data_IF_024516603634
#
_entry.id   IF_024516603634
#
_cell.length_a   1.000
_cell.length_b   1.000
_cell.length_c   1.000
_cell.angle_alpha   90.00
_cell.angle_beta   90.00
_cell.angle_gamma   90.00
#
_symmetry.space_group_name_H-M   'P 1'
#
loop_
_entity.id
_entity.type
_entity.pdbx_description
1 polymer ?
#
# COMPACT_ATOMS: atom_id res chain seq x y z
N UNK A 1 23.31 45.84 -39.48
CA UNK A 1 23.82 45.81 -38.19
C UNK A 1 22.21 45.23 -37.31
N UNK A 2 21.95 43.83 -37.73
CA UNK A 2 21.04 42.73 -36.84
C UNK A 2 21.18 42.50 -35.71
N UNK A 3 20.89 42.85 -34.51
CA UNK A 3 21.08 42.75 -33.05
C UNK A 3 20.23 41.07 -33.23
N UNK A 4 21.04 40.50 -32.57
CA UNK A 4 20.56 38.83 -32.06
C UNK A 4 19.70 39.29 -30.38
N UNK A 5 18.88 39.20 -30.59
CA UNK A 5 17.54 39.24 -29.24
C UNK A 5 18.35 37.50 -29.06
N UNK A 6 19.02 37.69 -28.22
CA UNK A 6 19.32 36.49 -27.08
C UNK A 6 17.83 36.62 -25.99
N UNK A 7 16.87 35.58 -26.68
CA UNK A 7 15.94 35.27 -25.97
C UNK A 7 16.89 34.29 -24.52
N UNK A 8 16.02 35.02 -23.32
CA UNK A 8 16.65 34.43 -21.86
C UNK A 8 16.20 33.25 -22.26
N UNK A 9 17.05 32.04 -21.87
CA UNK A 9 16.92 30.32 -21.45
C UNK A 9 16.42 30.82 -20.28
N UNK A 10 14.80 30.35 -20.26
CA UNK A 10 13.84 30.07 -19.11
C UNK A 10 14.76 29.15 -18.33
N UNK A 11 15.05 29.23 -17.12
CA UNK A 11 16.00 28.75 -16.27
C UNK A 11 14.84 27.03 -15.88
N UNK A 12 15.16 26.32 -16.91
CA UNK A 12 14.58 24.93 -16.08
C UNK A 12 14.21 24.99 -14.88
N UNK A 13 12.86 24.04 -14.86
CA UNK A 13 12.55 24.01 -13.45
C UNK A 13 12.90 22.58 -13.15
N UNK A 14 13.68 22.59 -11.77
CA UNK A 14 13.88 21.58 -11.19
C UNK A 14 13.00 19.93 -11.44
N UNK A 15 11.87 19.91 -11.69
CA UNK A 15 10.98 18.59 -12.53
C UNK A 15 11.62 18.49 -14.12
N UNK A 16 11.54 19.60 -14.89
CA UNK A 16 11.84 19.57 -16.50
C UNK A 16 13.45 19.20 -16.06
N UNK A 17 14.34 19.63 -15.60
CA UNK A 17 15.75 18.65 -14.73
C UNK A 17 16.01 17.07 -14.83
N UNK A 18 14.97 17.53 -14.07
CA UNK A 18 14.66 15.46 -13.49
C UNK A 18 14.50 14.85 -14.59
N UNK A 19 13.59 15.21 -15.57
CA UNK A 19 12.62 14.59 -16.46
C UNK A 19 13.36 14.64 -17.07
N UNK A 20 14.45 15.12 -17.96
CA UNK A 20 15.38 15.33 -19.12
C UNK A 20 16.97 13.94 -18.63
N UNK A 21 17.23 14.07 -17.24
CA UNK A 21 17.70 13.04 -17.01
C UNK A 21 17.53 11.92 -16.38
N UNK A 22 16.29 11.49 -16.23
CA UNK A 22 15.71 10.11 -16.15
C UNK A 22 15.22 9.64 -17.36
N UNK A 23 14.41 10.23 -18.56
CA UNK A 23 13.83 10.05 -19.34
C UNK A 23 15.12 8.76 -20.23
N UNK A 24 16.59 9.06 -20.41
CA UNK A 24 17.26 8.73 -21.19
C UNK A 24 17.41 7.21 -20.33
N UNK A 25 17.52 7.24 -18.79
CA UNK A 25 17.69 6.36 -18.25
C UNK A 25 16.15 5.32 -18.38
N UNK A 26 15.56 5.48 -18.57
CA UNK A 26 14.20 4.23 -18.59
C UNK A 26 14.47 3.08 -18.67
N UNK A 27 15.39 2.75 -20.02
CA UNK A 27 15.40 1.29 -20.07
C UNK A 27 16.23 0.47 -18.02
N UNK A 28 17.22 1.28 -17.60
CA UNK A 28 17.91 0.75 -16.90
C UNK A 28 17.13 0.57 -15.60
N UNK A 29 16.26 1.55 -15.29
CA UNK A 29 14.71 1.39 -14.46
C UNK A 29 14.29 -0.09 -14.85
N UNK A 30 13.94 0.31 -16.16
CA UNK A 30 13.39 -1.56 -16.57
C UNK A 30 13.94 -2.74 -16.31
N UNK A 31 15.35 -2.66 -16.55
CA UNK A 31 16.61 -3.57 -15.84
C UNK A 31 16.47 -3.79 -14.73
N UNK A 32 16.06 -2.88 -13.70
CA UNK A 32 16.45 -3.00 -12.09
C UNK A 32 15.10 -3.35 -11.71
N UNK A 33 13.74 -3.12 -12.69
CA UNK A 33 12.94 -3.61 -11.99
C UNK A 33 12.62 -5.12 -12.31
N UNK A 34 12.69 -5.37 -13.60
CA UNK A 34 13.05 -6.66 -13.73
C UNK A 34 13.54 -7.43 -13.35
N UNK A 35 14.89 -7.19 -12.53
CA UNK A 35 15.87 -7.90 -11.54
C UNK A 35 15.50 -8.60 -10.39
N UNK A 36 13.94 -7.17 -9.53
CA UNK A 36 13.32 -7.41 -8.82
C UNK A 36 12.06 -8.44 -9.16
N UNK A 37 11.35 -8.45 -10.25
CA UNK A 37 10.41 -8.93 -10.38
C UNK A 37 10.80 -10.76 -10.39
N UNK A 38 11.48 -10.82 -11.53
CA UNK A 38 12.32 -12.48 -11.23
C UNK A 38 12.64 -13.01 -10.00
N UNK A 39 12.00 -12.32 -8.80
CA UNK A 39 11.83 -12.95 -7.19
C UNK A 39 10.79 -13.17 -7.30
N UNK A 40 10.28 -14.22 -7.37
CA UNK A 40 9.02 -14.22 -6.20
C UNK A 40 8.77 -14.16 -4.86
N UNK A 41 8.21 -13.03 -4.43
CA UNK A 41 8.21 -12.62 -3.08
C UNK A 41 6.62 -12.19 -2.40
N UNK A 42 5.85 -13.74 -2.57
CA UNK A 42 4.73 -13.81 -1.33
C UNK A 42 5.35 -13.23 -0.02
N UNK A 43 3.99 -12.30 0.66
CA UNK A 43 4.12 -12.09 1.90
C UNK A 43 4.61 -13.65 2.55
N UNK A 44 3.90 -14.69 2.65
CA UNK A 44 4.45 -15.63 3.57
C UNK A 44 6.05 -16.46 3.29
N UNK A 45 6.86 -15.75 2.46
CA UNK A 45 7.88 -16.14 1.63
C UNK A 45 9.18 -15.89 2.47
N UNK A 46 9.77 -15.76 3.54
CA UNK A 46 10.79 -14.73 3.95
C UNK A 46 11.52 -14.61 3.37
N UNK A 47 12.20 -16.08 2.70
CA UNK A 47 13.59 -15.99 1.46
C UNK A 47 13.46 -14.78 0.98
N UNK A 48 12.79 -15.35 0.13
CA UNK A 48 12.34 -14.52 -1.39
C UNK A 48 11.99 -12.92 -0.87
N UNK A 49 11.35 -12.45 -0.15
CA UNK A 49 11.01 -11.02 0.72
C UNK A 49 12.04 -10.73 0.88
N UNK A 50 13.23 -10.63 1.50
CA UNK A 50 14.58 -10.84 2.06
C UNK A 50 15.45 -10.89 1.11
N UNK A 51 15.10 -11.66 -0.06
CA UNK A 51 16.33 -11.52 -1.30
C UNK A 51 16.21 -10.07 -2.00
N UNK A 52 14.78 -9.70 -2.10
CA UNK A 52 14.01 -8.36 -2.96
C UNK A 52 14.81 -7.44 -2.01
N UNK A 53 14.79 -7.19 -0.63
CA UNK A 53 15.01 -6.41 0.26
C UNK A 53 16.95 -5.96 0.10
N UNK A 54 17.36 -6.95 -0.33
CA UNK A 54 18.78 -7.49 -0.70
C UNK A 54 19.34 -6.30 -2.02
N UNK A 55 18.77 -6.89 -3.02
CA UNK A 55 19.28 -6.63 -4.67
C UNK A 55 18.52 -4.96 -4.24
N UNK A 56 18.04 -4.43 -3.49
CA UNK A 56 17.41 -3.15 -3.52
C UNK A 56 18.06 -2.19 -2.46
N UNK A 57 18.63 -2.55 -1.38
CA UNK A 57 19.36 -1.87 -0.54
C UNK A 57 20.98 -2.26 -1.05
N UNK A 58 21.29 -3.00 -1.34
CA UNK A 58 22.30 -2.96 -2.59
C UNK A 58 22.30 -1.23 -3.70
N UNK A 59 21.17 -1.34 -4.02
CA UNK A 59 21.39 0.38 -5.08
C UNK A 59 21.35 1.09 -3.68
N UNK A 60 20.73 1.64 -2.75
CA UNK A 60 21.03 2.29 -1.94
C UNK A 60 21.92 2.62 -0.97
N UNK A 61 23.15 1.42 -0.51
CA UNK A 61 24.17 1.57 -0.31
C UNK A 61 24.93 2.29 -1.16
N UNK A 62 24.63 1.88 -2.54
CA UNK A 62 25.41 2.11 -3.37
C UNK A 62 25.73 4.08 -3.72
N UNK A 63 24.35 4.69 -2.96
CA UNK A 63 24.43 5.95 -3.17
C UNK A 63 24.99 6.39 -1.47
N UNK A 64 25.73 5.76 -0.71
CA UNK A 64 25.93 5.94 0.51
C UNK A 64 24.85 6.27 1.61
N UNK A 65 23.37 5.39 1.04
CA UNK A 65 22.72 5.30 2.38
C UNK A 65 23.48 4.13 3.06
N UNK A 66 23.07 4.20 5.16
CA UNK A 66 23.24 3.22 5.73
C UNK A 66 22.01 2.52 6.13
N UNK A 67 22.04 0.59 5.98
CA UNK A 67 21.10 0.21 6.24
C UNK A 67 21.10 -0.10 7.98
N UNK A 68 19.34 -0.33 8.05
CA UNK A 68 18.93 -0.90 8.98
C UNK A 68 18.59 -2.04 8.83
N UNK A 69 18.41 -2.88 9.68
CA UNK A 69 17.65 -4.45 9.24
C UNK A 69 16.96 -4.56 10.80
N UNK A 70 15.95 -4.66 10.84
CA UNK A 70 14.84 -5.55 11.72
C UNK A 70 14.58 -6.47 11.63
N UNK A 71 14.74 -7.69 12.22
CA UNK A 71 14.12 -9.15 11.94
C UNK A 71 12.58 -9.20 12.59
N UNK A 72 11.53 -9.97 11.03
CA UNK A 72 10.17 -9.85 11.78
C UNK A 72 9.97 -11.60 11.62
N UNK A 73 9.50 -11.83 12.52
CA UNK A 73 9.34 -13.47 12.91
C UNK A 73 8.29 -13.82 11.60
N UNK A 74 8.46 -15.10 10.99
CA UNK A 74 7.80 -15.60 9.88
C UNK A 74 7.89 -15.06 8.26
N UNK A 75 8.02 -13.88 8.40
CA UNK A 75 8.43 -12.95 7.48
C UNK A 75 10.06 -12.46 7.07
N UNK A 76 9.92 -11.85 5.75
CA UNK A 76 11.42 -11.08 5.84
C UNK A 76 11.65 -10.07 6.89
N UNK A 77 12.57 -9.79 6.40
CA UNK A 77 12.78 -8.59 7.67
C UNK A 77 12.54 -7.28 7.26
N UNK A 78 12.36 -6.24 7.65
CA UNK A 78 11.87 -4.62 8.12
C UNK A 78 13.41 -4.50 7.72
N UNK A 79 13.68 -3.36 6.37
CA UNK A 79 14.98 -2.47 6.20
C UNK A 79 14.71 -1.11 6.02
N UNK A 80 15.54 -0.32 6.63
CA UNK A 80 15.50 1.01 6.73
C UNK A 80 16.80 1.54 6.10
N UNK A 81 16.95 2.44 4.85
CA UNK A 81 18.30 2.91 4.24
C UNK A 81 18.13 4.43 4.60
N UNK A 82 19.53 4.77 5.57
CA UNK A 82 19.48 6.64 6.16
C UNK A 82 20.69 7.16 5.73
N UNK A 83 20.18 8.45 5.24
CA UNK A 83 20.95 9.31 4.44
C UNK A 83 21.02 10.48 5.12
N UNK A 84 21.78 10.95 5.66
CA UNK A 84 22.07 12.80 6.17
C UNK A 84 22.14 13.60 4.71
N UNK A 85 21.48 14.38 4.70
CA UNK A 85 21.73 15.57 3.83
C UNK A 85 22.06 16.63 3.87
N UNK A 86 22.32 17.96 3.48
CA UNK A 86 22.69 19.31 3.47
C UNK A 86 21.60 20.74 3.56
N UNK A 87 20.16 19.79 3.44
CA UNK A 87 19.15 20.66 3.64
C UNK A 87 18.41 20.34 4.55
N UNK A 88 17.05 20.58 4.71
CA UNK A 88 16.52 21.01 5.65
C UNK A 88 15.04 19.75 5.66
N UNK A 89 14.76 19.31 6.93
CA UNK A 89 13.62 18.87 7.22
C UNK A 89 13.88 16.87 7.34
N UNK A 90 12.93 16.67 7.79
CA UNK A 90 12.99 14.69 6.98
C UNK A 90 12.10 14.72 6.44
N UNK A 91 12.47 13.53 5.48
CA UNK A 91 11.60 12.71 4.54
C UNK A 91 11.64 11.45 3.91
N UNK A 92 10.59 10.64 4.49
CA UNK A 92 10.60 9.06 4.77
C UNK A 92 9.57 8.51 3.42
N UNK A 93 10.71 7.49 2.57
CA UNK A 93 9.91 7.30 1.45
C UNK A 93 9.54 5.64 1.80
N UNK A 94 8.41 5.33 1.41
CA UNK A 94 7.72 4.08 2.15
C UNK A 94 7.03 3.36 0.85
N UNK A 95 8.03 1.88 0.90
CA UNK A 95 7.61 0.53 0.03
C UNK A 95 8.01 -0.98 0.78
N UNK A 96 7.04 -1.57 0.12
CA UNK A 96 7.51 -2.92 0.53
C UNK A 96 8.20 -3.89 -0.56
N UNK A 97 8.16 -5.22 -0.08
CA UNK A 97 9.14 -5.96 -0.67
C UNK A 97 8.80 -7.24 -0.87
N UNK A 98 7.09 -7.27 -0.47
CA UNK A 98 6.34 -8.43 -0.84
C UNK A 98 5.41 -8.53 -1.79
N UNK A 99 4.44 -9.44 -2.42
CA UNK A 99 3.46 -9.27 -3.31
C UNK A 99 2.68 -9.89 -2.55
N UNK A 100 1.52 -10.29 -3.33
CA UNK A 100 0.04 -10.83 -3.03
C UNK A 100 0.19 -12.27 -3.82
N UNK A 101 1.35 -12.68 -4.37
CA UNK A 101 1.74 -13.74 -5.20
C UNK A 101 1.90 -14.73 -4.37
N UNK A 102 1.41 -15.93 -4.16
CA UNK A 102 2.09 -17.38 -3.43
C UNK A 102 3.14 -18.28 -4.19
N UNK A 103 3.94 -18.39 -3.52
CA UNK A 103 5.38 -18.84 -4.26
C UNK A 103 4.95 -20.14 -5.20
N UNK A 104 5.43 -20.24 -5.92
CA UNK A 104 5.28 -21.46 -6.60
C UNK A 104 3.89 -20.83 -8.05
N UNK A 105 3.30 -19.83 -7.79
CA UNK A 105 1.95 -19.18 -8.79
C UNK A 105 2.34 -18.62 -9.76
N UNK A 106 3.34 -17.98 -9.91
CA UNK A 106 4.47 -17.98 -11.06
C UNK A 106 4.49 -18.63 -12.05
N UNK A 107 4.28 -19.95 -12.38
CA UNK A 107 4.78 -20.83 -13.53
C UNK A 107 4.95 -19.79 -15.01
N UNK A 108 5.83 -19.48 -15.77
CA UNK A 108 5.83 -18.60 -17.05
C UNK A 108 5.24 -17.20 -16.87
N UNK A 109 4.97 -16.74 -16.10
CA UNK A 109 4.85 -15.67 -15.65
C UNK A 109 6.02 -14.61 -15.23
N UNK A 110 6.62 -14.35 -16.07
CA UNK A 110 7.95 -13.49 -15.97
C UNK A 110 7.53 -11.99 -16.60
N UNK A 111 8.60 -11.40 -15.74
CA UNK A 111 8.37 -9.87 -16.70
C UNK A 111 9.05 -9.91 -18.14
N UNK A 112 8.11 -8.49 -18.97
CA UNK A 112 8.08 -8.72 -20.50
C UNK A 112 7.99 -7.24 -20.63
N UNK A 113 8.17 -6.73 -22.06
CA UNK A 113 7.80 -5.29 -22.59
C UNK A 113 7.66 -5.46 -23.78
N UNK A 114 6.42 -4.30 -23.99
CA UNK A 114 6.25 -3.96 -25.32
C UNK A 114 6.42 -3.68 -26.11
N UNK A 115 7.49 -1.91 -25.37
CA UNK A 115 7.57 -1.00 -25.62
C UNK A 115 7.01 -0.04 -25.23
N UNK A 116 5.76 -0.13 -25.03
CA UNK A 116 4.62 0.76 -24.52
C UNK A 116 4.38 0.49 -23.15
N UNK A 117 4.07 -0.89 -22.64
CA UNK A 117 3.96 -1.27 -21.40
C UNK A 117 5.39 -2.11 -20.92
N UNK A 118 5.47 -2.55 -19.39
CA UNK A 118 6.07 -3.95 -18.67
C UNK A 118 5.03 -4.46 -18.28
N UNK A 119 4.80 -6.12 -17.69
CA UNK A 119 4.24 -6.66 -17.35
C UNK A 119 4.96 -7.45 -16.23
N UNK A 120 4.61 -8.01 -15.60
CA UNK A 120 4.88 -9.43 -14.46
C UNK A 120 4.55 -9.02 -13.06
N UNK A 121 4.50 -10.43 -11.80
CA UNK A 121 4.07 -10.03 -10.96
C UNK A 121 4.78 -9.07 -10.30
N UNK A 122 3.84 -7.89 -9.55
CA UNK A 122 4.04 -7.12 -8.84
C UNK A 122 5.26 -6.16 -9.45
N UNK A 123 5.14 -5.85 -10.98
CA UNK A 123 5.90 -5.11 -12.24
C UNK A 123 5.02 -3.53 -11.45
N UNK A 124 4.18 -3.68 -10.68
CA UNK A 124 3.22 -2.11 -10.44
C UNK A 124 3.49 -1.77 -8.94
N UNK A 125 3.02 -3.03 -8.40
CA UNK A 125 2.70 -3.43 -6.93
C UNK A 125 3.68 -4.33 -6.20
N UNK A 126 5.15 -3.57 -5.92
CA UNK A 126 5.22 -2.00 -6.62
C UNK A 126 6.83 -1.84 -6.82
N UNK A 127 7.17 -2.98 -7.76
CA UNK A 127 9.26 -3.29 -7.53
C UNK A 127 8.99 -1.67 -9.00
N UNK A 128 8.03 -1.46 -9.78
CA UNK A 128 8.93 -0.54 -10.82
C UNK A 128 8.58 1.02 -10.02
N UNK A 129 7.85 1.16 -8.49
CA UNK A 129 7.89 2.24 -7.69
C UNK A 129 9.58 2.12 -7.06
N UNK A 130 9.70 1.13 -6.62
CA UNK A 130 10.63 0.80 -6.12
C UNK A 130 12.62 1.39 -6.88
N UNK A 131 11.69 0.77 -7.79
CA UNK A 131 13.26 1.18 -8.96
C UNK A 131 13.38 2.90 -9.40
N UNK A 132 12.38 3.04 -9.64
CA UNK A 132 11.72 4.64 -10.05
C UNK A 132 12.42 5.58 -8.85
N UNK A 133 11.98 5.26 -7.61
CA UNK A 133 12.23 6.17 -6.02
C UNK A 133 14.08 6.29 -6.38
N UNK A 134 14.79 5.13 -6.41
CA UNK A 134 16.19 4.96 -6.47
C UNK A 134 16.41 5.69 -7.53
N UNK A 135 16.03 6.26 -8.75
CA UNK A 135 16.50 6.42 -10.22
C UNK A 135 16.35 8.32 -9.64
N UNK A 136 15.29 8.43 -9.33
CA UNK A 136 14.97 9.80 -8.86
C UNK A 136 15.95 10.23 -8.23
N UNK A 137 16.52 9.66 -6.68
CA UNK A 137 17.47 10.16 -5.43
C UNK A 137 19.13 10.39 -6.58
N UNK A 138 18.93 9.34 -7.06
CA UNK A 138 20.51 9.36 -7.69
C UNK A 138 20.42 10.26 -9.30
N UNK A 139 19.53 11.11 -9.57
CA UNK A 139 19.48 12.04 -10.29
C UNK A 139 19.47 13.14 -10.12
N UNK A 140 18.80 13.40 -8.54
CA UNK A 140 18.81 14.41 -7.76
C UNK A 140 20.48 14.87 -7.48
N UNK A 141 21.03 13.76 -6.65
CA UNK A 141 22.78 13.72 -6.54
C UNK A 141 23.17 13.91 -7.48
N UNK A 142 22.91 13.57 -8.78
CA UNK A 142 24.10 14.34 -10.17
C UNK A 142 24.03 15.75 -10.28
N UNK A 143 22.56 16.25 -10.24
CA UNK A 143 22.54 17.55 -10.20
C UNK A 143 22.87 17.88 -9.10
N UNK A 144 23.68 17.89 -8.15
CA UNK A 144 23.60 18.09 -7.07
C UNK A 144 22.87 18.99 -6.22
N UNK A 145 21.79 18.77 -6.36
CA UNK A 145 20.95 19.08 -5.80
C UNK A 145 20.85 18.39 -4.02
N UNK A 146 20.07 19.71 -3.31
CA UNK A 146 20.35 19.51 -1.88
C UNK A 146 19.21 17.89 -1.51
N UNK A 147 19.65 16.86 -0.49
CA UNK A 147 19.10 16.17 -0.05
C UNK A 147 18.33 16.41 1.41
N UNK A 148 17.01 16.15 1.74
CA UNK A 148 16.57 16.33 3.75
C UNK A 148 17.85 16.41 4.00
N UNK A 149 17.51 17.13 5.10
CA UNK A 149 18.88 16.59 6.62
C UNK A 149 18.48 15.39 7.08
N UNK A 150 17.72 14.95 6.98
CA UNK A 150 17.38 13.26 6.91
C UNK A 150 16.51 12.23 5.81
N UNK A 151 17.16 11.63 5.19
CA UNK A 151 15.92 10.90 3.87
C UNK A 151 16.14 9.45 4.45
N UNK A 152 15.32 9.05 4.54
CA UNK A 152 14.43 8.00 5.15
C UNK A 152 14.38 6.88 3.91
N UNK A 153 14.27 5.72 3.63
CA UNK A 153 13.90 5.01 2.79
C UNK A 153 13.29 3.91 3.93
N UNK A 154 12.47 3.14 3.55
CA UNK A 154 11.59 2.30 4.39
C UNK A 154 10.89 1.27 3.82
N UNK A 155 11.24 -0.17 3.87
CA UNK A 155 10.67 -1.31 3.54
C UNK A 155 10.44 -2.36 3.79
N UNK A 156 8.93 -2.49 3.85
CA UNK A 156 8.22 -3.58 4.59
C UNK A 156 8.39 -4.86 3.88
N UNK A 157 8.12 -5.96 4.69
CA UNK A 157 8.24 -7.14 4.21
C UNK A 157 6.63 -7.69 4.46
N UNK A 158 5.66 -7.42 4.88
CA UNK A 158 3.95 -7.69 5.27
C UNK A 158 3.44 -6.62 4.74
N UNK A 159 3.51 -5.82 3.62
CA UNK A 159 2.47 -4.63 3.32
C UNK A 159 0.98 -5.53 2.64
N UNK A 160 0.79 -6.43 2.05
CA UNK A 160 -0.22 -7.40 1.83
C UNK A 160 -1.04 -8.10 2.82
N UNK A 161 -0.40 -8.05 3.79
CA UNK A 161 -0.58 -8.79 4.81
C UNK A 161 -1.47 -7.80 5.87
N UNK A 162 -1.48 -6.33 5.61
CA UNK A 162 -2.10 -5.46 6.27
C UNK A 162 -0.68 -4.32 7.20
N UNK A 163 -0.04 -4.89 6.94
CA UNK A 163 1.42 -4.50 8.07
C UNK A 163 1.36 -4.94 9.25
N UNK A 164 0.73 -5.83 10.00
CA UNK A 164 0.45 -6.26 11.42
C UNK A 164 2.13 -6.56 12.25
N UNK A 165 3.22 -6.80 11.57
CA UNK A 165 4.26 -6.75 12.22
C UNK A 165 5.12 -5.47 11.64
N UNK A 166 5.00 -4.97 11.08
CA UNK A 166 5.43 -3.46 10.53
C UNK A 166 4.48 -2.15 11.24
N UNK A 167 3.52 -2.10 11.65
CA UNK A 167 3.17 -0.94 11.61
C UNK A 167 3.35 -0.35 13.07
N UNK A 168 3.93 -0.63 13.50
CA UNK A 168 4.49 0.07 14.86
C UNK A 168 5.55 1.11 14.81
N UNK A 169 6.92 0.09 13.82
CA UNK A 169 8.02 0.53 13.06
C UNK A 169 8.00 1.46 11.79
N UNK A 170 6.77 1.13 11.09
CA UNK A 170 6.39 2.37 10.27
C UNK A 170 6.07 3.54 10.68
N UNK A 171 5.12 3.66 12.11
CA UNK A 171 4.58 4.73 12.68
C UNK A 171 5.81 5.49 13.44
N UNK A 172 6.16 4.95 14.17
CA UNK A 172 7.89 5.43 14.87
C UNK A 172 8.98 6.06 13.67
N UNK A 173 9.34 5.30 12.72
CA UNK A 173 9.78 5.64 11.24
C UNK A 173 9.57 6.96 11.10
N UNK A 174 8.24 7.30 10.74
CA UNK A 174 7.32 8.27 10.37
C UNK A 174 6.98 9.55 11.51
N UNK A 175 7.10 9.43 12.56
CA UNK A 175 6.59 10.08 13.89
C UNK A 175 7.09 11.56 13.31
N UNK A 176 7.58 12.06 12.91
CA UNK A 176 8.60 13.38 12.99
C UNK A 176 8.87 14.04 11.40
N UNK A 177 8.54 12.94 10.51
CA UNK A 177 8.50 13.19 9.11
C UNK A 177 7.79 14.67 8.42
N UNK A 178 8.78 15.32 7.71
CA UNK A 178 8.21 16.71 7.64
C UNK A 178 7.26 16.21 6.24
N UNK A 179 7.42 15.14 5.41
CA UNK A 179 6.85 13.84 4.43
C UNK A 179 7.15 13.13 4.34
N UNK A 180 5.91 12.23 3.72
CA UNK A 180 6.08 10.94 3.84
C UNK A 180 5.65 10.79 2.30
N UNK A 181 6.26 9.74 1.34
CA UNK A 181 5.86 9.46 -0.14
C UNK A 181 6.65 8.36 -0.21
N UNK A 182 5.12 8.19 -0.76
CA UNK A 182 4.37 6.25 -0.74
C UNK A 182 4.31 5.48 -2.30
N UNK A 183 5.41 4.70 -2.35
CA UNK A 183 5.44 3.85 -3.42
C UNK A 183 4.42 3.22 -4.23
N UNK A 184 3.46 3.10 -4.05
CA UNK A 184 1.85 2.25 -4.57
C UNK A 184 1.89 3.18 -5.96
N UNK A 185 1.19 2.06 -6.36
CA UNK A 185 1.23 2.53 -8.15
C UNK A 185 -0.01 3.77 -8.58
N UNK A 186 0.72 4.54 -9.09
CA UNK A 186 -0.25 5.56 -9.52
C UNK A 186 -1.88 5.23 -10.44
N UNK A 187 -2.75 5.60 -10.15
CA UNK A 187 -4.31 4.94 -11.36
C UNK A 187 -3.78 5.45 -12.40
N UNK A 188 -4.55 4.33 -13.27
CA UNK A 188 -4.67 4.88 -14.35
C UNK A 188 -4.96 6.13 -15.44
N UNK A 189 -5.65 7.22 -14.46
CA UNK A 189 -6.10 8.24 -15.15
C UNK A 189 -5.06 9.33 -14.16
N UNK A 190 -3.86 8.50 -14.09
CA UNK A 190 -3.15 9.70 -13.32
C UNK A 190 -3.26 10.33 -11.89
N UNK A 191 -4.45 8.95 -11.47
CA UNK A 191 -4.50 9.20 -10.05
C UNK A 191 -3.95 8.83 -8.98
N UNK A 192 -3.47 10.09 -8.12
CA UNK A 192 -2.57 9.87 -6.72
C UNK A 192 -3.36 9.64 -5.56
N UNK A 193 -3.11 9.07 -4.32
CA UNK A 193 -3.77 9.24 -3.26
C UNK A 193 -3.29 10.17 -2.25
N UNK A 194 -4.44 10.84 -2.23
CA UNK A 194 -4.40 11.94 -0.96
C UNK A 194 -5.34 11.55 0.28
N UNK A 195 -5.80 10.21 0.23
CA UNK A 195 -6.58 9.82 1.41
C UNK A 195 -6.91 8.35 1.05
N UNK A 196 -7.16 7.88 2.45
CA UNK A 196 -8.02 6.23 2.34
C UNK A 196 -9.00 5.88 3.36
N UNK A 197 -9.92 5.31 3.10
CA UNK A 197 -10.57 4.69 4.21
C UNK A 197 -10.43 3.77 4.96
N UNK A 198 -10.34 3.55 6.29
CA UNK A 198 -9.71 2.48 7.24
C UNK A 198 -10.40 1.20 6.46
N UNK A 199 -9.17 0.11 6.88
CA UNK A 199 -9.49 -0.87 6.47
C UNK A 199 -9.51 -2.16 7.54
N UNK A 200 -10.95 -2.64 7.72
CA UNK A 200 -10.57 -3.96 8.92
C UNK A 200 -11.03 -5.24 8.00
N UNK A 201 -10.38 -6.22 9.23
CA UNK A 201 -10.92 -7.57 8.99
C UNK A 201 -11.45 -8.67 10.01
N UNK A 202 -12.43 -8.99 10.27
CA UNK A 202 -12.79 -10.02 11.36
C UNK A 202 -13.39 -11.08 10.84
N UNK A 203 -12.54 -11.98 11.74
CA UNK A 203 -13.10 -13.29 11.69
C UNK A 203 -14.16 -14.16 12.86
N UNK A 204 -14.72 -14.62 12.73
CA UNK A 204 -15.86 -15.37 13.79
C UNK A 204 -16.48 -16.62 13.15
N UNK A 205 -15.13 -17.05 14.59
CA UNK A 205 -15.89 -18.75 14.52
C UNK A 205 -16.80 -19.69 15.71
N UNK A 206 -18.20 -19.89 15.19
CA UNK A 206 -19.21 -20.30 16.18
C UNK A 206 -19.07 -21.54 16.03
N UNK A 207 -19.36 -22.28 17.70
CA UNK A 207 -19.12 -23.29 18.08
C UNK A 207 -20.48 -23.33 19.05
N UNK A 208 -20.97 -24.57 18.50
CA UNK A 208 -22.25 -24.98 18.62
C UNK A 208 -22.37 -26.25 19.44
N UNK A 209 -23.41 -27.65 19.12
CA UNK A 209 -24.00 -28.53 19.28
C UNK A 209 -24.10 -29.56 18.46
N UNK A 210 -23.87 -30.50 17.75
CA UNK A 210 -24.80 -31.63 17.00
C UNK A 210 -25.62 -32.14 17.38
N UNK A 211 -26.40 -32.46 16.52
CA UNK A 211 -28.01 -33.57 17.00
C UNK A 211 -28.64 -34.24 15.74
N UNK A 212 -29.27 -35.03 15.77
CA UNK A 212 -29.87 -35.22 14.64
C UNK A 212 -31.14 -34.48 14.31
N UNK A 213 -31.37 -33.54 13.34
CA UNK A 213 -32.28 -33.05 13.04
C UNK A 213 -33.77 -33.62 13.24
N UNK A 214 -34.05 -34.65 13.28
CA UNK A 214 -35.32 -35.55 13.34
C UNK A 214 -35.87 -35.68 14.46
N UNK A 215 -34.74 -36.73 14.95
CA UNK A 215 -34.93 -37.05 16.78
C UNK A 215 -34.66 -36.57 17.78
N UNK A 216 -33.86 -35.99 18.10
CA UNK A 216 -33.25 -34.91 19.23
C UNK A 216 -32.85 -33.91 18.94
N UNK A 217 -33.72 -32.95 17.76
CA UNK A 217 -33.19 -31.96 17.07
C UNK A 217 -33.33 -30.67 18.61
N UNK A 218 -34.32 -30.49 19.59
CA UNK A 218 -33.94 -29.91 20.64
C UNK A 218 -32.46 -29.85 21.86
N UNK A 219 -31.93 -31.05 21.30
CA UNK A 219 -30.92 -31.04 22.22
C UNK A 219 -29.39 -30.11 21.18
N UNK A 220 -29.55 -30.10 20.18
CA UNK A 220 -28.42 -29.34 19.11
C UNK A 220 -28.49 -27.83 19.53
N UNK A 221 -27.78 -27.44 19.36
CA UNK A 221 -27.18 -25.87 19.17
C UNK A 221 -26.27 -25.44 17.86
N UNK A 222 -27.19 -24.61 16.99
CA UNK A 222 -27.37 -24.75 15.57
C UNK A 222 -25.94 -23.32 15.21
N UNK A 223 -24.86 -23.62 14.99
CA UNK A 223 -23.70 -22.31 14.70
C UNK A 223 -24.06 -21.38 13.37
N UNK A 224 -24.63 -22.52 12.42
CA UNK A 224 -25.33 -22.05 11.13
C UNK A 224 -26.61 -21.06 11.64
N UNK A 225 -27.11 -20.91 12.31
CA UNK A 225 -28.19 -20.42 12.92
C UNK A 225 -27.49 -18.65 13.08
N UNK A 226 -26.71 -19.22 13.82
CA UNK A 226 -25.98 -17.67 14.72
C UNK A 226 -24.96 -16.91 13.81
N UNK A 227 -24.03 -17.72 13.11
CA UNK A 227 -23.76 -16.97 12.25
C UNK A 227 -24.87 -16.06 11.19
N UNK A 228 -25.38 -17.17 10.44
CA UNK A 228 -26.49 -16.32 9.62
C UNK A 228 -27.18 -15.06 10.61
N UNK A 229 -27.70 -15.25 11.69
CA UNK A 229 -28.55 -14.10 12.22
C UNK A 229 -27.24 -12.70 12.29
N UNK A 230 -25.63 -12.98 12.68
CA UNK A 230 -25.02 -12.06 12.68
C UNK A 230 -24.90 -11.44 11.43
N UNK A 231 -24.67 -12.39 10.35
CA UNK A 231 -24.48 -11.79 9.06
C UNK A 231 -25.69 -10.42 8.13
N UNK A 232 -26.72 -11.21 8.98
CA UNK A 232 -27.90 -10.51 8.56
C UNK A 232 -27.77 -9.17 9.02
N UNK A 233 -27.36 -8.83 10.78
CA UNK A 233 -27.38 -8.05 11.67
C UNK A 233 -26.32 -6.82 11.10
N UNK A 234 -25.31 -7.61 10.85
CA UNK A 234 -23.33 -6.94 10.39
C UNK A 234 -24.05 -6.28 8.76
N UNK A 235 -24.24 -6.79 7.91
CA UNK A 235 -24.47 -6.32 6.51
C UNK A 235 -25.81 -4.40 6.75
N UNK A 236 -26.38 -5.01 7.70
CA UNK A 236 -27.22 -4.03 7.99
C UNK A 236 -26.72 -2.26 8.81
N UNK A 237 -25.36 -3.03 9.02
CA UNK A 237 -24.21 -1.55 9.40
C UNK A 237 -23.85 -0.86 8.64
N UNK A 238 -24.40 -1.17 7.19
CA UNK A 238 -23.82 -0.88 5.85
C UNK A 238 -24.66 0.51 5.51
N UNK A 239 -24.22 1.70 5.51
CA UNK A 239 -24.01 3.24 5.10
C UNK A 239 -23.36 3.78 4.00
N UNK A 240 -23.81 3.76 2.84
CA UNK A 240 -23.29 4.51 1.79
C UNK A 240 -23.11 5.70 1.59
N UNK A 241 -24.14 6.80 2.64
CA UNK A 241 -24.15 8.15 2.28
C UNK A 241 -22.87 8.67 3.39
N UNK A 242 -22.29 7.49 3.94
CA UNK A 242 -21.62 7.70 5.36
C UNK A 242 -20.52 7.35 4.59
N UNK A 243 -20.22 6.53 3.62
CA UNK A 243 -19.12 5.73 3.05
C UNK A 243 -18.64 4.59 4.35
N UNK A 244 -19.70 4.17 4.40
CA UNK A 244 -19.55 2.62 5.70
C UNK A 244 -19.82 1.61 5.49
N UNK A 245 -18.98 0.79 5.19
CA UNK A 245 -19.68 -0.54 4.19
C UNK A 245 -19.01 -1.67 5.06
N UNK A 246 -19.97 -2.34 5.28
CA UNK A 246 -19.89 -3.81 5.93
C UNK A 246 -20.14 -5.19 5.09
N UNK A 247 -19.02 -5.76 4.84
CA UNK A 247 -19.51 -6.83 4.02
C UNK A 247 -19.36 -8.41 4.61
N UNK A 248 -20.14 -9.40 4.73
CA UNK A 248 -20.07 -10.98 4.66
C UNK A 248 -19.61 -11.16 3.38
N UNK A 249 -18.06 -11.95 3.17
CA UNK A 249 -17.36 -11.85 1.90
C UNK A 249 -17.52 -13.72 2.23
N UNK A 250 -17.30 -13.93 3.28
CA UNK A 250 -17.02 -15.57 3.60
C UNK A 250 -18.38 -16.40 4.53
N UNK A 251 -18.74 -17.46 3.97
CA UNK A 251 -19.68 -17.83 4.91
C UNK A 251 -19.37 -19.38 4.97
N UNK A 252 -19.25 -20.05 6.15
CA UNK A 252 -18.72 -21.48 5.64
C UNK A 252 -19.57 -22.41 6.79
N UNK A 253 -20.46 -23.43 6.83
CA UNK A 253 -20.73 -24.04 7.82
C UNK A 253 -21.31 -25.01 7.42
N UNK A 254 -21.72 -26.47 8.40
CA UNK A 254 -22.19 -27.18 8.29
C UNK A 254 -21.68 -28.65 7.50
N UNK A 255 -22.21 -29.96 8.08
CA UNK A 255 -21.61 -30.87 7.00
C UNK A 255 -22.76 -32.15 6.22
N UNK A 256 -23.82 -32.21 6.85
CA UNK A 256 -24.63 -32.44 6.20
C UNK A 256 -26.65 -31.95 6.71
N UNK A 257 -27.08 -32.28 6.04
CA UNK A 257 -28.71 -31.80 5.69
C UNK A 257 -29.25 -32.42 7.35
N UNK A 258 -29.22 -33.40 7.63
CA UNK A 258 -30.13 -34.09 7.95
C UNK A 258 -29.17 -33.91 10.02
N UNK A 259 -27.99 -33.11 9.82
CA UNK A 259 -27.44 -32.84 11.40
C UNK A 259 -27.62 -31.50 11.31
N UNK A 260 -27.75 -30.95 13.24
CA UNK A 260 -27.83 -29.65 13.20
C UNK A 260 -26.30 -29.34 13.58
N UNK A 261 -26.20 -28.29 12.79
CA UNK A 261 -24.47 -27.96 12.83
C UNK A 261 -23.69 -27.29 13.80
N UNK A 262 -22.68 -27.61 14.52
CA UNK A 262 -22.26 -27.47 15.13
C UNK A 262 -20.53 -26.49 15.05
N UNK A 263 -20.31 -26.01 13.88
CA UNK A 263 -19.44 -25.55 13.17
C UNK A 263 -20.31 -24.40 12.47
N UNK A 264 -19.47 -23.38 12.37
CA UNK A 264 -19.80 -21.98 11.05
C UNK A 264 -18.57 -21.26 11.31
N UNK A 265 -18.34 -20.38 10.33
CA UNK A 265 -16.71 -19.48 10.50
C UNK A 265 -17.76 -18.33 9.47
N UNK A 266 -17.46 -17.35 9.87
CA UNK A 266 -17.90 -16.20 8.84
C UNK A 266 -16.85 -14.92 8.38
N UNK A 267 -16.37 -14.27 7.57
CA UNK A 267 -15.37 -13.08 7.39
C UNK A 267 -15.69 -12.11 6.98
N UNK A 268 -15.60 -11.46 7.41
CA UNK A 268 -16.02 -9.94 7.66
C UNK A 268 -15.52 -8.73 7.08
N UNK A 269 -15.57 -7.85 6.29
CA UNK A 269 -14.60 -6.81 6.12
C UNK A 269 -15.72 -5.48 5.90
N UNK A 270 -14.54 -4.88 7.00
CA UNK A 270 -14.79 -3.54 7.06
C UNK A 270 -14.24 -1.95 6.81
N UNK A 271 -14.97 -1.11 6.30
CA UNK A 271 -14.56 -0.05 5.79
C UNK A 271 -15.38 1.53 6.11
N UNK A 272 -14.66 2.29 6.51
CA UNK A 272 -15.06 3.31 6.91
C UNK A 272 -14.10 4.72 6.79
N UNK A 273 -14.89 6.03 6.79
CA UNK A 273 -14.20 7.01 6.11
C UNK A 273 -13.93 8.09 7.14
N UNK A 274 -14.79 7.94 7.82
CA UNK A 274 -14.69 8.86 9.16
C UNK A 274 -13.72 7.95 9.90
N UNK A 275 -12.91 8.80 10.90
CA UNK A 275 -12.02 8.34 12.22
C UNK A 275 -13.38 8.20 13.22
N UNK A 276 -14.04 9.05 13.66
CA UNK A 276 -15.49 8.85 14.73
C UNK A 276 -16.08 7.50 13.97
N UNK A 277 -16.24 7.16 12.96
CA UNK A 277 -16.78 5.41 12.63
C UNK A 277 -16.51 4.64 12.98
N UNK A 278 -15.03 4.67 13.21
CA UNK A 278 -14.34 3.39 13.15
C UNK A 278 -14.19 2.61 14.27
N UNK A 279 -13.91 3.47 15.63
CA UNK A 279 -14.37 2.42 17.24
C UNK A 279 -15.88 2.00 17.16
N UNK A 280 -16.40 2.73 16.72
CA UNK A 280 -18.18 2.59 16.75
C UNK A 280 -18.55 1.46 16.36
N UNK A 281 -18.18 1.30 14.68
CA UNK A 281 -18.27 0.29 14.19
C UNK A 281 -17.63 -0.97 14.24
N UNK A 282 -16.33 -0.68 14.62
CA UNK A 282 -16.00 -2.19 15.41
C UNK A 282 -16.86 -2.62 16.63
N UNK A 283 -17.24 -1.88 17.17
CA UNK A 283 -17.69 -2.34 18.74
C UNK A 283 -18.78 -2.74 17.97
N UNK A 284 -19.65 -1.89 17.46
CA UNK A 284 -20.70 -2.52 16.99
C UNK A 284 -20.74 -4.27 16.26
N UNK A 285 -19.68 -4.23 15.45
CA UNK A 285 -19.41 -5.79 14.88
C UNK A 285 -19.04 -6.49 16.08
N UNK A 286 -18.65 -6.65 17.02
CA UNK A 286 -18.36 -7.52 17.67
C UNK A 286 -19.40 -7.80 18.78
N UNK A 287 -19.68 -6.82 19.38
CA UNK A 287 -21.42 -7.13 20.06
C UNK A 287 -22.49 -7.94 18.91
N UNK A 288 -22.67 -7.64 17.80
CA UNK A 288 -23.27 -8.32 17.07
C UNK A 288 -22.82 -9.99 16.57
N UNK A 289 -21.40 -10.11 16.66
CA UNK A 289 -21.01 -11.12 16.49
C UNK A 289 -21.03 -11.98 17.54
N UNK A 290 -21.35 -11.46 19.08
CA UNK A 290 -20.92 -12.25 19.97
C UNK A 290 -22.51 -12.51 20.62
N UNK A 291 -23.70 -11.73 20.35
CA UNK A 291 -25.04 -11.86 20.31
C UNK A 291 -25.72 -13.68 19.27
N UNK A 292 -25.02 -14.59 19.75
CA UNK A 292 -25.19 -16.30 19.24
C UNK A 292 -26.92 -16.06 19.28
N UNK A 293 -27.84 -15.84 19.68
CA UNK A 293 -28.94 -15.83 20.16
C UNK A 293 -29.45 -17.31 21.10
N UNK A 294 -28.80 -18.00 21.17
CA UNK A 294 -28.55 -19.43 22.18
C UNK A 294 -27.51 -19.93 22.61
N UNK A 295 -27.38 -19.80 24.25
CA UNK A 295 -26.49 -19.74 25.49
C UNK A 295 -25.41 -21.23 24.71
N UNK A 296 -25.82 -21.58 24.49
CA UNK A 296 -25.12 -23.07 24.12
C UNK A 296 -24.05 -22.91 22.46
N UNK A 297 -24.39 -21.76 22.31
CA UNK A 297 -23.19 -21.60 21.06
C UNK A 297 -22.11 -20.53 21.69
N UNK A 298 -20.92 -20.90 21.51
CA UNK A 298 -19.82 -19.97 21.43
C UNK A 298 -19.20 -19.14 20.54
N UNK A 299 -18.57 -18.05 20.81
CA UNK A 299 -18.00 -17.29 19.15
C UNK A 299 -16.33 -17.18 19.93
N UNK A 300 -15.62 -17.46 18.59
CA UNK A 300 -14.17 -16.64 18.54
C UNK A 300 -14.10 -15.85 17.83
N UNK A 301 -13.49 -14.44 17.65
CA UNK A 301 -13.86 -13.41 17.62
C UNK A 301 -12.11 -12.84 17.04
N UNK A 302 -11.79 -13.09 16.05
CA UNK A 302 -10.31 -12.49 15.29
C UNK A 302 -10.53 -11.81 14.89
N UNK A 303 -9.36 -10.55 14.60
CA UNK A 303 -8.98 -9.50 13.76
C UNK A 303 -9.74 -8.07 14.21
N UNK A 304 -9.44 -7.16 13.58
CA UNK A 304 -10.40 -6.01 13.68
C UNK A 304 -9.59 -4.95 12.71
N UNK A 305 -9.38 -3.56 13.10
CA UNK A 305 -9.06 -2.82 12.33
C UNK A 305 -7.26 -2.61 11.96
N UNK A 306 -6.70 -2.91 10.47
CA UNK A 306 -5.77 -3.31 9.85
C UNK A 306 -5.00 -2.13 8.97
N UNK A 307 -5.93 -1.29 8.84
CA UNK A 307 -5.47 0.52 8.40
C UNK A 307 -6.57 1.48 8.97
N UNK A 308 -5.78 2.46 9.74
CA UNK A 308 -6.79 3.50 9.83
C UNK A 308 -7.30 4.28 8.85
N UNK A 309 -8.19 5.21 8.96
CA UNK A 309 -8.09 6.53 8.37
C UNK A 309 -7.22 7.33 7.70
N UNK A 310 -7.02 7.49 6.30
CA UNK A 310 -5.88 8.60 6.51
C UNK A 310 -6.70 9.85 5.73
N UNK A 311 -6.66 11.06 6.83
CA UNK A 311 -7.59 12.24 5.88
C UNK A 311 -6.90 12.55 5.17
N UNK A 312 -7.81 13.81 3.85
CA UNK A 312 -7.15 13.95 2.86
C UNK A 312 -6.84 15.22 3.14
N UNK A 313 -6.56 15.76 4.46
CA UNK A 313 -5.84 16.96 5.03
C UNK A 313 -4.54 16.66 4.70
N UNK A 314 -3.89 15.37 5.35
CA UNK A 314 -2.77 14.70 4.96
C UNK A 314 -2.22 14.64 3.70
N UNK A 315 -3.08 14.77 3.20
CA UNK A 315 -2.64 14.21 1.40
C UNK A 315 -2.35 15.25 0.39
N UNK A 316 -3.19 16.86 1.10
CA UNK A 316 -3.24 17.76 0.08
C UNK A 316 -2.24 18.95 0.05
N UNK A 317 -1.21 18.96 1.15
CA UNK A 317 -0.14 20.10 1.68
C UNK A 317 0.78 19.25 0.40
N UNK A 318 0.80 18.02 -0.22
CA UNK A 318 2.21 17.43 -1.07
C UNK A 318 1.40 17.46 -2.22
N UNK A 319 0.08 17.39 -2.34
CA UNK A 319 -0.46 16.84 -3.61
C UNK A 319 -0.55 18.58 -4.38
N UNK A 320 -0.05 19.56 -3.58
CA UNK A 320 -0.14 20.86 -4.48
C UNK A 320 0.92 20.82 -5.04
N UNK A 321 2.01 20.61 -4.41
CA UNK A 321 3.35 20.22 -4.87
C UNK A 321 3.69 19.41 -6.21
N UNK A 322 3.32 18.15 -5.74
CA UNK A 322 2.54 17.28 -7.36
C UNK A 322 1.75 18.15 -8.33
N UNK A 323 1.00 18.35 -7.99
CA UNK A 323 0.05 19.25 -9.31
C UNK A 323 0.76 20.00 -10.17
N UNK A 324 1.62 20.91 -9.59
CA UNK A 324 2.65 22.02 -10.46
C UNK A 324 3.24 21.18 -11.02
N UNK A 325 4.56 20.71 -10.58
CA UNK A 325 5.56 20.23 -11.29
C UNK A 325 4.59 18.74 -12.30
N UNK A 326 3.47 17.62 -12.30
CA UNK A 326 2.72 17.45 -13.34
C UNK A 326 2.89 18.33 -14.52
N UNK A 327 1.88 19.53 -13.94
CA UNK A 327 1.02 20.24 -15.21
C UNK A 327 2.48 21.34 -15.70
N UNK A 328 4.09 21.33 -14.61
CA UNK A 328 5.00 22.10 -15.42
C UNK A 328 5.29 21.12 -16.72
N UNK A 329 5.38 19.54 -16.83
CA UNK A 329 6.02 18.41 -17.67
C UNK A 329 4.99 17.98 -18.29
N UNK A 330 3.74 18.37 -18.92
CA UNK A 330 2.51 17.78 -19.04
C UNK A 330 2.29 16.74 -18.94
N UNK A 331 2.23 16.31 -17.58
CA UNK A 331 1.85 14.67 -17.45
C UNK A 331 0.22 14.82 -16.36
N UNK A 332 -0.68 14.32 -16.81
CA UNK A 332 -1.90 14.03 -16.06
C UNK A 332 -1.96 13.57 -14.66
N UNK A 333 -2.21 14.30 -13.51
CA UNK A 333 -2.17 14.31 -12.33
C UNK A 333 -3.73 14.61 -11.99
N UNK A 334 -4.21 13.86 -10.71
CA UNK A 334 -5.34 13.64 -9.97
C UNK A 334 -5.80 13.63 -8.43
N UNK A 335 -6.26 13.97 -7.78
CA UNK A 335 -6.19 13.47 -6.37
C UNK A 335 -7.33 12.56 -5.95
N UNK A 336 -7.43 11.64 -5.71
CA UNK A 336 -8.15 10.53 -4.93
C UNK A 336 -8.10 10.13 -3.86
N UNK A 337 -9.21 10.02 -3.64
CA UNK A 337 -9.57 9.31 -1.93
C UNK A 337 -10.19 7.84 -2.54
N UNK A 338 -9.63 6.62 -1.65
CA UNK A 338 -9.93 5.25 -2.33
C UNK A 338 -9.89 4.58 -0.99
N UNK A 339 -10.35 3.15 -1.15
CA UNK A 339 -10.82 2.53 -0.09
C UNK A 339 -9.84 1.05 0.05
N UNK A 340 -8.74 1.19 -0.44
CA UNK A 340 -7.77 0.01 -0.84
C UNK A 340 -6.80 0.78 0.50
N UNK A 341 -6.28 -0.55 0.62
CA UNK A 341 -5.27 -0.07 1.81
C UNK A 341 -4.12 0.35 1.34
N UNK A 342 -2.92 0.47 2.44
CA UNK A 342 -1.23 1.07 1.81
C UNK A 342 -0.89 1.83 3.29
N UNK A 343 0.53 1.70 3.13
CA UNK A 343 0.96 1.92 4.50
C UNK A 343 1.33 3.46 4.59
N UNK A 344 0.78 4.05 3.60
CA UNK A 344 0.57 5.15 3.89
C UNK A 344 -0.16 5.68 4.73
N UNK A 345 -1.61 4.57 4.95
CA UNK A 345 -2.62 5.18 6.09
C UNK A 345 -2.01 5.39 7.86
N UNK A 346 -1.04 4.81 7.61
CA UNK A 346 -0.08 4.90 8.88
C UNK A 346 0.31 6.13 9.40
N UNK A 347 1.03 7.47 8.62
CA UNK A 347 1.74 8.21 8.90
C UNK A 347 0.52 9.55 8.26
N UNK A 348 -0.41 9.03 7.68
CA UNK A 348 -1.34 9.91 7.39
C UNK A 348 -2.42 10.14 8.38
N UNK A 349 -2.58 8.61 9.08
CA UNK A 349 -3.64 8.92 10.29
C UNK A 349 -3.02 9.58 11.64
N UNK A 350 -1.30 9.48 11.45
CA UNK A 350 -0.59 10.75 12.10
C UNK A 350 -1.17 12.12 12.28
N UNK A 351 -1.31 12.64 11.11
CA UNK A 351 -1.53 14.07 10.19
C UNK A 351 0.02 14.34 10.00
N UNK A 352 0.56 12.97 9.46
CA UNK A 352 2.27 13.58 8.19
C UNK A 352 1.59 13.99 7.08
N UNK A 353 2.51 14.91 6.88
CA UNK A 353 1.82 15.36 5.25
C UNK A 353 2.54 14.22 4.68
N UNK A 354 1.52 13.44 4.24
CA UNK A 354 1.86 11.86 3.08
C UNK A 354 1.25 12.22 1.54
N UNK A 355 2.03 11.17 1.19
CA UNK A 355 1.41 11.52 0.00
C UNK A 355 1.64 10.12 -1.41
N UNK A 356 0.84 9.06 -1.34
CA UNK A 356 0.64 7.71 -1.90
C UNK A 356 0.22 7.66 -3.33
N UNK A 357 0.64 6.35 -3.79
CA UNK A 357 0.42 5.82 -5.54
C UNK A 357 1.54 7.11 -6.03
N UNK A 358 2.86 7.39 -5.86
CA UNK A 358 3.67 8.22 -6.56
C UNK A 358 4.10 7.17 -7.55
N UNK A 359 4.22 5.99 -7.41
CA UNK A 359 4.77 4.70 -8.15
C UNK A 359 4.28 4.62 -9.94
N UNK A 360 5.06 4.26 -10.90
CA UNK A 360 4.41 4.28 -12.41
C UNK A 360 3.06 4.07 -12.12
N UNK A 361 2.16 4.80 -13.62
CA UNK A 361 0.94 4.60 -13.85
C UNK A 361 0.93 2.81 -14.14
N UNK A 362 -0.28 2.18 -13.24
CA UNK A 362 -0.74 1.05 -13.13
C UNK A 362 -2.16 0.65 -14.03
N UNK A 363 -2.49 -0.50 -14.45
CA UNK A 363 -3.17 -1.46 -14.97
C UNK A 363 -3.50 -2.51 -14.03
N UNK A 364 -4.74 -2.60 -13.86
CA UNK A 364 -4.82 -4.42 -13.44
C UNK A 364 -3.71 -4.73 -12.15
N UNK A 365 -3.88 -3.78 -10.87
CA UNK A 365 -2.88 -4.57 -9.96
C UNK A 365 -3.53 -5.50 -9.34
N UNK A 366 -2.66 -6.47 -8.75
CA UNK A 366 -2.80 -7.65 -8.18
C UNK A 366 -3.72 -8.48 -8.91
N UNK A 367 -3.29 -8.14 -10.74
CA UNK A 367 -3.86 -9.43 -11.25
C UNK A 367 -2.92 -9.60 -12.15
N UNK A 368 -2.94 -10.95 -13.27
CA UNK A 368 -2.07 -11.98 -14.40
C UNK A 368 -2.14 -11.11 -15.01
N UNK A 369 -2.25 -9.86 -15.57
CA UNK A 369 -2.47 -8.80 -16.61
C UNK A 369 -2.25 -7.49 -15.93
N UNK A 370 -1.25 -7.19 -14.83
CA UNK A 370 -0.97 -6.47 -14.28
C UNK A 370 0.35 -5.73 -15.23
N UNK A 371 0.16 -4.62 -15.21
CA UNK A 371 1.43 -3.74 -16.16
C UNK A 371 1.10 -2.16 -15.66
N UNK A 372 2.83 -1.60 -16.27
CA UNK A 372 2.96 -0.40 -16.27
C UNK A 372 2.92 0.34 -17.24
N UNK A 373 2.77 1.38 -17.54
CA UNK A 373 3.58 2.51 -18.58
C UNK A 373 4.77 2.71 -18.34
N UNK A 374 5.40 2.70 -19.16
CA UNK A 374 7.03 2.59 -19.82
C UNK A 374 7.05 3.80 -19.55
N UNK A 375 6.40 5.10 -20.26
CA UNK A 375 7.02 6.58 -20.13
C UNK A 375 6.89 7.18 -18.75
N UNK A 376 5.67 6.61 -18.11
CA UNK A 376 5.25 6.93 -16.75
C UNK A 376 6.67 7.14 -15.72
N UNK A 377 7.56 5.57 -15.77
CA UNK A 377 8.51 5.86 -15.00
C UNK A 377 9.44 7.06 -15.01
N UNK A 378 10.52 7.79 -15.62
CA UNK A 378 10.49 8.91 -15.67
C UNK A 378 10.06 10.26 -15.50
N UNK A 379 8.50 10.47 -15.94
CA UNK A 379 7.57 10.99 -15.51
C UNK A 379 7.39 11.26 -13.77
N UNK A 380 6.81 9.93 -13.55
CA UNK A 380 6.77 9.83 -12.18
C UNK A 380 7.88 10.19 -11.03
N UNK A 381 8.75 9.43 -11.68
CA UNK A 381 10.51 9.97 -10.97
C UNK A 381 10.62 11.66 -10.90
N UNK A 382 10.58 12.02 -11.75
CA UNK A 382 10.83 13.58 -11.86
C UNK A 382 9.86 14.42 -10.94
N UNK A 383 8.43 13.82 -10.97
CA UNK A 383 7.40 15.00 -9.89
C UNK A 383 8.01 14.08 -8.11
N UNK A 384 8.55 12.99 -8.21
CA UNK A 384 9.10 12.00 -7.20
C UNK A 384 10.46 13.22 -6.23
N UNK A 385 10.95 13.12 -7.37
CA UNK A 385 12.23 13.67 -7.07
C UNK A 385 12.08 15.30 -6.72
N UNK A 386 11.66 15.96 -7.48
CA UNK A 386 10.83 17.22 -7.43
C UNK A 386 10.32 17.51 -6.14
N UNK A 387 9.22 16.82 -5.37
CA UNK A 387 9.04 16.55 -4.29
C UNK A 387 9.93 16.32 -3.30
N UNK A 388 10.96 15.57 -3.08
CA UNK A 388 11.84 15.76 -1.91
C UNK A 388 12.79 16.43 -2.07
N UNK A 389 13.27 17.52 -3.33
CA UNK A 389 13.96 18.82 -3.68
C UNK A 389 13.24 19.51 -2.88
N UNK A 390 11.98 19.91 -2.93
CA UNK A 390 11.27 20.97 -2.77
C UNK A 390 10.69 20.90 -1.08
N UNK A 391 11.10 19.60 0.17
CA UNK A 391 11.22 19.39 1.38
C UNK A 391 12.54 19.71 1.94
N UNK A 392 13.72 19.73 1.20
CA UNK A 392 14.80 19.30 1.38
C UNK A 392 14.77 21.08 1.14
N UNK A 393 14.40 22.10 1.20
CA UNK A 393 14.57 23.54 0.73
C UNK A 393 14.00 24.51 1.87
N UNK A 394 12.44 23.41 2.36
CA UNK A 394 11.83 24.23 2.99
C UNK A 394 10.63 25.40 2.47
#
# INVERSE_FOLDING_TARGET
>A
MLGRFDTPEADMTICAELLSALRPRTREMLDFTAEMVAIESGSYDAANVARVGEVYGARWKSLGFEERTVPLEGRGPRRSFHRKGDGKGKVVILGHADTVWPAGSQPGWNFSADGVHAYGPGVGDMRGGLAMAWFAVDALMKLGQRLPAELVVMLVPDEELGSVGSRAWIEEGCRDADGVLVLEPTRPNGGVVIGRRAVGAIKAFYSGRSAHAAVNYAEGASAVRAAARATLALEALTDESRSRLVNVGVFHGGAARQVVPHEAEIHVDLRASLPEDVDALEKRAKEILSDTGDARVTVRIEGGWTRPVYPETSGRPLYGHAERFAKEIGVPISPVVTSGGSDGSFPGAMGRPTLDGLGPVCFDTCSRREKIVIASLPERGAIFGALIHTLANG
#
